data_IF_474307416274
#
_entry.id   IF_474307416274
#
_cell.length_a   1.000
_cell.length_b   1.000
_cell.length_c   1.000
_cell.angle_alpha   90.00
_cell.angle_beta   90.00
_cell.angle_gamma   90.00
#
_symmetry.space_group_name_H-M   'P 1'
#
loop_
_entity.id
_entity.type
_entity.pdbx_description
1 polymer ?
#
# COMPACT_ATOMS: atom_id res chain seq x y z
N UNK A 1 5.57 -4.24 -1.64
CA UNK A 1 5.09 -3.70 -0.53
C UNK A 1 5.14 -1.73 -0.55
N UNK A 2 6.38 -0.71 -1.42
CA UNK A 2 6.58 0.18 -1.38
C UNK A 2 5.05 0.81 -2.12
N UNK A 3 4.44 -0.08 -3.04
CA UNK A 3 3.37 0.29 -3.70
C UNK A 3 1.76 0.35 -2.29
N UNK A 4 2.06 -0.56 -2.31
CA UNK A 4 0.72 -0.76 -1.16
C UNK A 4 0.85 0.47 0.57
N UNK A 5 2.14 0.80 0.56
CA UNK A 5 2.38 2.05 1.67
C UNK A 5 2.39 3.17 1.07
N UNK A 6 2.75 3.45 -0.08
CA UNK A 6 2.58 5.06 -1.29
C UNK A 6 1.13 5.36 -1.14
N UNK A 7 0.62 4.52 -1.55
CA UNK A 7 -1.20 4.33 -2.46
C UNK A 7 -2.21 4.46 -0.81
N UNK A 8 -1.48 3.60 0.44
CA UNK A 8 -2.57 3.10 1.27
C UNK A 8 -3.79 2.72 0.82
N UNK A 9 -3.46 1.50 -0.47
CA UNK A 9 -4.82 0.76 -0.97
C UNK A 9 -4.74 -0.35 -0.61
N UNK A 10 -5.96 -1.32 -0.75
CA UNK A 10 -6.16 -2.47 0.43
C UNK A 10 -5.38 -3.68 -0.85
N UNK A 11 -4.90 -4.77 -0.14
CA UNK A 11 -4.27 -5.72 -0.98
C UNK A 11 -4.45 -6.35 -1.99
N UNK A 12 -6.02 -6.38 -2.42
CA UNK A 12 -6.89 -6.74 -3.74
C UNK A 12 -6.47 -5.69 -4.70
N UNK A 13 -6.69 -4.31 -4.26
CA UNK A 13 -6.45 -3.38 -5.20
C UNK A 13 -5.33 -3.50 -5.63
N UNK A 14 -4.31 -3.49 -4.63
CA UNK A 14 -2.60 -3.34 -5.00
C UNK A 14 -2.58 -4.72 -6.28
N UNK A 15 -2.49 -5.34 -6.04
CA UNK A 15 -2.44 -6.90 -7.04
C UNK A 15 -3.02 -6.93 -8.57
N UNK A 16 -4.29 -5.86 -8.11
CA UNK A 16 -4.88 -5.44 -9.72
C UNK A 16 -4.80 -4.67 -10.61
N UNK A 17 -3.64 -3.22 -10.02
CA UNK A 17 -3.27 -2.19 -10.69
C UNK A 17 -2.13 -2.69 -11.70
N UNK A 18 -2.75 -2.11 -13.01
CA UNK A 18 -2.12 -1.59 -14.17
C UNK A 18 -0.95 -0.74 -14.54
N UNK A 19 -0.50 -1.13 -15.54
CA UNK A 19 0.15 0.28 -16.12
C UNK A 19 -0.89 0.80 -17.03
N UNK A 20 -1.58 0.24 -17.71
CA UNK A 20 -2.86 1.09 -18.55
C UNK A 20 -4.13 1.70 -17.36
N UNK A 21 -3.65 1.48 -16.13
CA UNK A 21 -4.67 2.99 -14.64
C UNK A 21 -4.05 4.06 -15.13
N UNK A 22 -2.39 4.08 -15.24
CA UNK A 22 -1.90 5.29 -14.83
C UNK A 22 -2.10 6.12 -16.23
N UNK A 23 -2.73 7.25 -16.16
CA UNK A 23 -2.84 8.50 -17.35
C UNK A 23 -3.10 10.02 -16.50
N UNK A 24 -3.32 10.99 -17.23
CA UNK A 24 -3.10 12.15 -16.90
C UNK A 24 -2.48 12.60 -15.18
N UNK A 25 -1.13 11.77 -15.42
CA UNK A 25 -0.19 11.84 -14.10
C UNK A 25 -0.48 11.22 -12.70
N UNK A 26 -1.92 10.75 -12.90
CA UNK A 26 -2.11 9.98 -11.69
C UNK A 26 -2.23 8.36 -11.95
N UNK A 27 -2.20 7.80 -10.86
CA UNK A 27 -3.09 6.37 -10.88
C UNK A 27 -3.79 6.25 -10.32
N UNK A 28 -5.30 5.67 -11.63
CA UNK A 28 -6.57 5.64 -11.12
C UNK A 28 -7.08 4.05 -10.37
N UNK A 29 -7.22 4.38 -9.50
CA UNK A 29 -7.91 3.23 -8.75
C UNK A 29 -9.32 3.12 -8.21
N UNK A 30 -10.00 1.89 -9.13
CA UNK A 30 -11.42 1.80 -8.17
C UNK A 30 -11.14 0.78 -7.61
N UNK A 31 -11.51 1.30 -5.90
CA UNK A 31 -11.82 0.48 -5.34
C UNK A 31 -12.44 -1.21 -4.80
N UNK A 32 -12.10 -2.23 -5.09
CA UNK A 32 -12.87 -3.40 -5.42
C UNK A 32 -14.42 -3.22 -4.34
N UNK A 33 -13.82 -3.29 -2.72
CA UNK A 33 -14.49 -3.25 -1.90
C UNK A 33 -15.85 -2.39 -2.20
N UNK A 34 -15.19 -1.10 -1.95
CA UNK A 34 -16.33 0.24 -1.94
C UNK A 34 -16.95 0.78 -3.29
N UNK A 35 -16.06 0.49 -4.21
CA UNK A 35 -16.67 1.20 -5.68
C UNK A 35 -15.64 2.78 -5.76
N UNK A 36 -15.40 3.20 -4.43
CA UNK A 36 -14.72 4.41 -4.33
C UNK A 36 -13.64 4.38 -5.87
N UNK A 37 -13.60 5.73 -6.65
CA UNK A 37 -12.66 5.83 -7.51
C UNK A 37 -12.00 6.87 -7.29
N UNK A 38 -10.42 6.44 -7.20
CA UNK A 38 -9.79 7.26 -6.46
C UNK A 38 -8.88 7.71 -8.09
N UNK A 39 -8.21 9.49 -7.62
CA UNK A 39 -7.01 10.03 -8.36
C UNK A 39 -5.94 9.77 -8.26
N UNK A 40 -4.90 9.16 -7.77
CA UNK A 40 -3.66 9.19 -6.89
C UNK A 40 -2.72 9.79 -7.54
N UNK A 41 -2.21 11.30 -7.36
CA UNK A 41 -0.81 11.92 -8.43
C UNK A 41 0.04 11.23 -7.93
N UNK A 42 1.12 10.58 -9.52
CA UNK A 42 1.87 10.31 -9.14
C UNK A 42 3.82 11.06 -8.71
N UNK A 43 3.11 12.38 -8.40
CA UNK A 43 3.87 13.29 -7.63
C UNK A 43 3.75 12.87 -5.78
N UNK A 44 2.58 12.34 -5.65
CA UNK A 44 2.49 11.52 -4.19
C UNK A 44 3.24 10.82 -3.57
N UNK A 45 4.52 11.99 -2.73
CA UNK A 45 5.19 11.02 -1.72
C UNK A 45 5.84 10.69 -0.52
N UNK A 46 6.40 9.85 -0.34
CA UNK A 46 6.71 10.10 1.48
C UNK A 46 7.91 10.54 1.67
N UNK A 47 7.99 11.68 2.30
CA UNK A 47 9.01 12.01 3.25
C UNK A 47 9.92 11.18 3.90
N UNK A 48 9.10 10.40 4.71
CA UNK A 48 9.81 9.15 5.57
C UNK A 48 10.52 8.29 4.77
N UNK A 49 10.36 7.99 3.48
CA UNK A 49 10.75 7.05 3.11
C UNK A 49 11.15 7.68 1.54
N UNK A 50 11.60 9.02 1.60
CA UNK A 50 12.22 9.55 0.43
C UNK A 50 12.18 8.90 -1.10
N UNK A 51 10.61 8.48 -1.29
CA UNK A 51 10.15 8.26 -2.68
C UNK A 51 8.68 8.41 -3.02
N UNK A 52 8.50 9.00 -4.28
CA UNK A 52 7.49 8.82 -5.15
C UNK A 52 6.50 8.04 -5.62
N UNK A 53 5.32 8.30 -5.68
CA UNK A 53 4.98 7.31 -5.98
C UNK A 53 4.97 6.68 -7.74
N UNK A 54 5.70 8.15 -8.96
CA UNK A 54 6.44 7.61 -9.72
C UNK A 54 7.46 6.93 -9.97
N UNK A 55 8.34 7.61 -8.59
CA UNK A 55 9.50 6.44 -8.95
C UNK A 55 9.31 4.71 -8.35
N UNK A 56 8.25 4.63 -7.54
CA UNK A 56 7.46 3.09 -7.44
C UNK A 56 7.19 2.39 -8.84
N UNK A 57 5.82 3.62 -9.26
CA UNK A 57 6.41 3.11 -11.35
C UNK A 57 7.10 2.37 -11.93
N UNK A 58 7.95 3.31 -11.85
CA UNK A 58 9.49 3.58 -12.71
C UNK A 58 10.37 1.97 -12.23
N UNK A 59 10.07 1.58 -10.77
CA UNK A 59 10.75 0.11 -10.47
C UNK A 59 9.80 -1.01 -10.99
N UNK A 60 8.30 -0.82 -11.13
CA UNK A 60 7.44 -1.65 -11.64
C UNK A 60 7.54 -2.21 -13.16
N UNK A 61 8.32 -1.04 -13.72
CA UNK A 61 8.57 -0.81 -15.59
C UNK A 61 10.56 -1.75 -15.28
N UNK A 62 10.36 -3.75 -15.23
CA UNK A 62 11.55 -4.30 -15.53
C UNK A 62 11.17 -4.98 -16.85
N UNK A 63 12.23 -5.93 -17.09
CA UNK A 63 12.52 -6.77 -18.67
C UNK A 63 11.48 -7.52 -18.62
N UNK A 64 10.25 -7.69 -18.10
CA UNK A 64 8.60 -8.57 -17.82
C UNK A 64 7.91 -8.10 -18.70
N UNK A 65 6.91 -8.09 -19.87
CA UNK A 65 6.23 -7.43 -20.52
C UNK A 65 5.07 -8.46 -19.55
N UNK A 66 4.24 -7.13 -19.20
CA UNK A 66 3.03 -7.54 -18.29
C UNK A 66 2.28 -6.06 -18.24
N UNK A 67 0.72 -6.51 -18.34
CA UNK A 67 -0.07 -5.35 -18.08
C UNK A 67 -0.05 -4.83 -16.67
N UNK A 68 0.10 -5.86 -15.88
CA UNK A 68 0.15 -5.17 -14.38
C UNK A 68 1.41 -4.85 -13.10
N UNK A 69 1.42 -3.43 -12.56
CA UNK A 69 2.18 -3.12 -11.99
C UNK A 69 2.97 -3.99 -10.95
N UNK A 70 2.27 -5.19 -10.34
CA UNK A 70 3.03 -6.10 -9.70
C UNK A 70 2.90 -7.80 -10.78
N UNK A 71 4.07 -8.30 -11.18
CA UNK A 71 3.36 -9.64 -12.21
C UNK A 71 4.52 -10.67 -11.37
N UNK A 72 4.04 -11.32 -12.57
CA UNK A 72 5.68 -12.87 -11.57
C UNK A 72 6.57 -11.96 -12.68
N UNK A 73 8.05 -12.45 -12.09
CA UNK A 73 9.37 -12.40 -12.97
C UNK A 73 9.91 -13.24 -13.40
N UNK A 74 9.11 -14.76 -13.24
CA UNK A 74 9.39 -15.76 -13.54
C UNK A 74 8.61 -17.05 -13.93
N UNK A 75 8.05 -17.69 -14.72
CA UNK A 75 7.59 -18.49 -14.80
C UNK A 75 7.03 -19.81 -13.66
N UNK A 76 6.01 -20.08 -13.11
CA UNK A 76 6.04 -21.17 -11.87
C UNK A 76 5.58 -21.96 -12.20
N UNK A 77 4.74 -23.18 -11.53
CA UNK A 77 3.78 -24.18 -11.69
C UNK A 77 2.65 -23.57 -11.56
N UNK A 78 2.28 -22.37 -10.81
CA UNK A 78 0.86 -21.80 -10.80
C UNK A 78 0.58 -20.73 -11.87
N UNK A 79 1.75 -19.59 -11.99
CA UNK A 79 1.52 -18.70 -13.21
C UNK A 79 2.66 -18.59 -14.09
N UNK A 80 1.93 -18.13 -15.06
CA UNK A 80 3.52 -17.70 -16.58
C UNK A 80 4.00 -16.32 -16.10
N UNK A 81 5.38 -16.10 -16.39
CA UNK A 81 5.75 -14.83 -16.61
C UNK A 81 5.37 -14.04 -17.04
N UNK A 82 5.08 -12.91 -16.20
CA UNK A 82 4.47 -11.35 -16.59
C UNK A 82 2.79 -11.62 -15.74
N UNK A 83 2.08 -12.43 -15.22
CA UNK A 83 1.35 -12.79 -14.81
C UNK A 83 0.72 -11.77 -13.74
N UNK A 84 -0.35 -11.86 -13.37
CA UNK A 84 -0.56 -10.98 -12.16
C UNK A 84 -0.47 -11.81 -10.74
N UNK A 85 0.02 -11.10 -10.00
CA UNK A 85 0.58 -11.67 -8.57
C UNK A 85 -0.65 -11.28 -7.87
N UNK A 86 -1.22 -12.27 -7.62
CA UNK A 86 -2.31 -12.57 -6.18
C UNK A 86 -2.26 -12.17 -5.06
N UNK A 87 -3.14 -11.95 -4.31
CA UNK A 87 -3.30 -11.21 -3.10
C UNK A 87 -2.77 -12.09 -2.18
N UNK A 88 -3.06 -13.41 -2.24
CA UNK A 88 -2.61 -14.47 -1.29
C UNK A 88 -1.20 -15.00 -1.23
N UNK A 89 -0.66 -14.39 -2.97
CA UNK A 89 0.43 -14.54 -2.85
C UNK A 89 1.37 -13.20 -2.32
N UNK A 90 1.03 -12.13 -2.68
CA UNK A 90 1.49 -10.90 -1.56
C UNK A 90 1.53 -11.35 -0.47
N UNK A 91 0.66 -11.72 0.30
CA UNK A 91 0.54 -11.94 1.49
C UNK A 91 1.51 -12.89 1.89
N UNK A 92 1.09 -14.18 1.60
CA UNK A 92 2.52 -15.15 1.98
C UNK A 92 4.06 -14.64 1.40
N UNK A 93 4.34 -13.92 0.74
CA UNK A 93 5.47 -13.33 0.17
C UNK A 93 5.78 -12.11 0.83
N UNK A 94 5.05 -11.39 1.50
CA UNK A 94 5.38 -10.36 2.84
C UNK A 94 5.56 -11.51 4.32
N UNK A 95 5.25 -11.92 4.21
CA UNK A 95 5.12 -12.69 5.92
C UNK A 95 6.59 -13.95 5.36
N UNK A 96 7.15 -13.90 4.65
CA UNK A 96 8.43 -15.08 4.53
C UNK A 96 9.47 -13.55 4.64
N UNK A 97 9.36 -12.65 3.59
CA UNK A 97 10.49 -11.71 3.75
C UNK A 97 10.51 -10.72 5.39
N UNK A 98 9.02 -10.44 5.87
CA UNK A 98 8.98 -10.13 7.33
C UNK A 98 9.85 -11.47 8.43
N UNK A 99 9.61 -12.30 8.26
CA UNK A 99 10.23 -13.59 9.00
C UNK A 99 11.55 -13.81 8.79
N UNK A 100 12.11 -12.75 7.35
CA UNK A 100 13.56 -13.04 6.95
C UNK A 100 14.46 -11.44 8.19
N UNK A 101 13.57 -10.76 8.61
CA UNK A 101 14.40 -9.98 9.66
C UNK A 101 14.08 -10.45 11.14
N UNK A 102 15.40 -9.28 11.53
CA UNK A 102 15.44 -9.86 13.02
C UNK A 102 14.85 -9.07 13.92
N UNK A 103 13.75 -8.43 13.71
CA UNK A 103 12.75 -7.93 14.54
C UNK A 103 12.14 -8.51 15.29
N UNK A 104 12.19 -8.20 17.00
CA UNK A 104 11.65 -8.72 17.22
C UNK A 104 10.66 -8.06 17.97
N UNK A 105 9.54 -9.33 18.04
CA UNK A 105 8.00 -9.04 18.43
C UNK A 105 7.44 -8.91 19.43
N UNK A 106 8.41 -9.51 20.06
CA UNK A 106 7.85 -9.78 21.91
C UNK A 106 6.63 -10.51 22.21
N UNK A 107 5.55 -10.31 23.06
CA UNK A 107 4.51 -10.79 23.10
C UNK A 107 3.51 -10.62 21.74
N UNK A 108 3.36 -9.61 21.07
CA UNK A 108 2.97 -9.05 19.77
C UNK A 108 2.82 -9.75 18.74
N UNK A 109 1.54 -9.99 18.26
CA UNK A 109 1.54 -10.67 17.38
C UNK A 109 2.32 -9.79 15.72
N UNK A 110 3.50 -10.33 14.98
CA UNK A 110 3.96 -9.93 14.07
C UNK A 110 3.15 -9.32 12.72
N UNK A 111 3.23 -8.24 12.23
CA UNK A 111 2.53 -7.20 11.59
C UNK A 111 2.06 -8.20 10.23
N UNK A 112 0.92 -8.08 9.89
CA UNK A 112 0.45 -8.09 8.55
C UNK A 112 0.38 -7.41 7.13
N UNK A 113 -0.04 -7.87 6.34
CA UNK A 113 0.26 -6.91 5.17
C UNK A 113 -0.45 -6.25 5.53
N UNK A 114 -1.92 -6.25 5.91
CA UNK A 114 -2.90 -5.16 6.11
C UNK A 114 -2.42 -4.30 7.17
N UNK A 115 -1.65 -3.86 7.98
CA UNK A 115 -0.95 -3.01 8.52
C UNK A 115 -0.33 -1.71 7.50
N UNK A 116 0.29 -2.21 6.38
CA UNK A 116 0.31 -1.47 5.63
C UNK A 116 -0.08 -0.18 5.44
N UNK A 117 -1.78 -0.46 5.36
CA UNK A 117 -2.59 0.36 4.83
C UNK A 117 -2.82 1.44 6.13
N UNK A 118 -2.43 1.13 7.75
CA UNK A 118 -2.55 2.19 8.77
C UNK A 118 -0.97 2.68 9.16
N UNK A 119 -0.29 1.79 8.64
CA UNK A 119 1.48 2.58 8.14
C UNK A 119 1.29 4.02 7.12
N UNK A 120 0.77 3.90 5.99
CA UNK A 120 0.35 4.28 5.23
C UNK A 120 -0.08 6.25 5.61
N UNK A 121 -1.85 5.56 6.58
CA UNK A 121 -2.16 6.37 7.20
C UNK A 121 -1.34 7.23 7.70
N UNK A 122 -0.68 6.86 8.96
CA UNK A 122 0.02 7.66 9.72
C UNK A 122 1.20 8.72 9.16
N UNK A 123 2.00 7.82 7.89
CA UNK A 123 3.00 8.65 7.62
C UNK A 123 2.51 9.68 6.49
N UNK A 124 1.37 10.10 6.02
CA UNK A 124 0.98 10.47 5.24
C UNK A 124 -0.11 12.03 6.15
N UNK A 125 -0.55 11.35 7.00
CA UNK A 125 -0.86 12.51 8.54
C UNK A 125 0.06 13.27 9.24
N UNK A 126 1.40 13.19 9.14
CA UNK A 126 2.71 13.24 9.89
C UNK A 126 3.06 14.54 8.74
N UNK A 127 2.27 14.14 7.38
CA UNK A 127 2.46 15.35 6.01
C UNK A 127 1.75 15.89 5.92
N UNK A 128 0.55 16.33 6.72
CA UNK A 128 -0.90 17.16 6.73
C UNK A 128 -1.59 16.89 4.85
N UNK A 129 -1.19 15.74 4.63
CA UNK A 129 -2.18 14.87 3.65
C UNK A 129 -3.71 14.14 3.79
N UNK A 130 -4.38 14.62 3.07
CA UNK A 130 -5.70 14.21 3.50
C UNK A 130 -5.84 12.55 3.13
N UNK A 131 -5.29 11.99 4.44
CA UNK A 131 -5.72 10.39 4.96
C UNK A 131 -7.15 9.94 3.86
N UNK A 132 -8.07 10.49 4.80
CA UNK A 132 -9.67 10.39 4.08
C UNK A 132 -9.62 10.31 3.37
N UNK A 133 -9.31 11.01 2.29
CA UNK A 133 -9.28 10.80 0.26
C UNK A 133 -8.50 9.64 -0.04
N UNK A 134 -7.58 9.87 0.25
CA UNK A 134 -6.24 8.88 -0.02
C UNK A 134 -6.54 7.19 0.22
N UNK A 135 -7.24 7.39 1.45
CA UNK A 135 -7.79 6.04 1.63
C UNK A 135 -9.27 5.46 1.05
N UNK A 136 -10.07 6.35 0.20
CA UNK A 136 -11.03 6.44 -0.03
C UNK A 136 -12.56 5.59 1.22
N UNK A 137 -11.89 6.19 2.16
CA UNK A 137 -12.95 6.83 3.12
C UNK A 137 -14.03 7.57 2.77
N UNK A 138 -15.19 7.06 3.44
CA UNK A 138 -16.66 8.03 3.45
C UNK A 138 -16.95 8.67 4.38
N UNK A 139 -16.18 8.41 5.71
CA UNK A 139 -16.48 9.03 7.03
C UNK A 139 -15.11 9.07 7.59
N UNK A 140 -14.89 10.12 8.39
CA UNK A 140 -13.96 10.74 9.19
C UNK A 140 -13.62 9.28 10.30
N UNK A 141 -14.70 8.87 11.09
CA UNK A 141 -14.45 7.73 11.63
C UNK A 141 -14.36 6.39 11.34
N UNK A 142 -14.09 5.93 9.88
CA UNK A 142 -12.97 4.97 9.20
C UNK A 142 -11.76 5.37 9.00
N UNK A 143 -11.26 6.68 8.54
CA UNK A 143 -10.07 7.10 8.76
C UNK A 143 -9.34 7.04 10.29
N UNK A 144 -10.19 7.14 11.54
CA UNK A 144 -9.83 7.33 12.58
C UNK A 144 -9.22 5.64 13.39
N UNK A 145 -9.98 4.16 12.81
CA UNK A 145 -9.42 3.18 12.88
C UNK A 145 -8.17 3.40 12.92
N UNK A 146 -7.67 3.82 12.05
CA UNK A 146 -5.54 3.42 11.40
C UNK A 146 -4.78 4.46 12.27
N UNK A 147 -5.94 5.55 12.62
CA UNK A 147 -5.14 6.59 13.71
C UNK A 147 -4.42 5.88 14.86
N UNK A 148 -4.99 4.08 15.18
CA UNK A 148 -4.23 3.34 16.34
C UNK A 148 -2.89 3.37 16.62
N UNK A 149 -2.48 4.63 17.31
CA UNK A 149 -0.87 4.46 18.25
C UNK A 149 -0.81 3.65 18.75
N UNK A 150 -1.66 2.13 19.23
CA UNK A 150 -1.46 1.24 19.99
C UNK A 150 -1.77 1.83 21.28
N UNK A 151 -2.29 2.77 21.50
CA UNK A 151 -2.16 3.04 23.33
C UNK A 151 -1.06 3.53 23.20
N UNK A 152 0.18 3.77 22.76
CA UNK A 152 1.52 4.31 22.79
C UNK A 152 1.59 6.04 23.32
N UNK A 153 0.54 6.76 23.07
CA UNK A 153 0.45 7.88 22.74
C UNK A 153 -0.41 8.66 23.97
N UNK A 154 0.34 9.63 25.32
CA UNK A 154 0.29 9.84 25.93
C UNK A 154 -1.63 11.23 25.16
N UNK A 155 -2.41 11.32 25.95
CA UNK A 155 -3.30 12.19 25.63
C UNK A 155 -3.10 13.29 26.83
N UNK A 156 -2.33 14.46 26.37
CA UNK A 156 -2.24 15.59 26.75
C UNK A 156 -3.28 16.25 26.94
N UNK A 157 -3.45 16.55 28.51
CA UNK A 157 -5.04 17.34 28.83
C UNK A 157 -4.21 18.93 29.00
N UNK A 158 -4.83 19.66 28.32
CA UNK A 158 -4.65 20.41 27.84
C UNK A 158 -5.74 22.05 29.53
N UNK A 159 -5.21 22.36 30.76
CA UNK A 159 -5.28 23.04 31.43
C UNK A 159 -5.57 24.63 31.50
#
# INVERSE_FOLDING_TARGET
MLLAVITGQRLGDISAMKFSDIWDDHLHVTQEKTGTKLAIPLALRSEALNISLRDIVSRCRDRVVSPYLIHYFHTTSQADRGAQVTANTLTTNFKKARNKTDIDWGEGTPASFHEQRSLSERLYREQDVDTKTLLGHKSQAMTDKYHDDRGKDWIKVVI
#
